data_IF_424851901888
#
_entry.id   IF_424851901888
#
_cell.length_a   1.000
_cell.length_b   1.000
_cell.length_c   1.000
_cell.angle_alpha   90.00
_cell.angle_beta   90.00
_cell.angle_gamma   90.00
#
_symmetry.space_group_name_H-M   'P 1'
#
loop_
_entity.id
_entity.type
_entity.pdbx_description
1 polymer ?
#
# COMPACT_ATOMS: atom_id res chain seq x y z
N UNK A 1 -16.93 17.06 -47.64
CA UNK A 1 -15.97 17.84 -46.64
C UNK A 1 -16.10 16.64 -45.48
N UNK A 2 -15.20 15.05 -45.53
CA UNK A 2 -15.24 15.22 -43.93
C UNK A 2 -14.60 15.42 -42.92
N UNK A 3 -15.05 15.71 -41.89
CA UNK A 3 -14.45 16.59 -40.68
C UNK A 3 -14.20 14.90 -40.25
N UNK A 4 -12.64 14.80 -40.26
CA UNK A 4 -12.35 13.94 -39.34
C UNK A 4 -11.63 14.30 -37.96
N UNK A 5 -12.29 13.76 -37.01
CA UNK A 5 -12.10 14.33 -35.58
C UNK A 5 -11.24 13.69 -35.22
N UNK A 6 -10.05 14.20 -35.35
CA UNK A 6 -8.46 13.70 -34.23
C UNK A 6 -8.66 13.23 -33.05
N UNK A 7 -9.28 12.20 -32.04
CA UNK A 7 -9.02 11.89 -31.13
C UNK A 7 -7.39 11.92 -30.96
N UNK A 8 -7.09 12.88 -29.86
CA UNK A 8 -5.59 13.51 -29.56
C UNK A 8 -5.96 12.06 -28.24
N UNK A 9 -4.58 11.16 -28.35
CA UNK A 9 -4.92 10.43 -26.89
C UNK A 9 -4.96 11.62 -26.06
N UNK A 10 -5.57 11.67 -25.08
CA UNK A 10 -6.32 12.09 -23.76
C UNK A 10 -5.69 11.32 -22.43
N UNK A 11 -4.39 12.64 -22.40
CA UNK A 11 -3.54 12.21 -20.95
C UNK A 11 -4.99 11.82 -19.86
N UNK A 12 -4.72 10.59 -19.97
CA UNK A 12 -5.77 10.00 -18.78
C UNK A 12 -4.90 10.84 -17.48
N UNK A 13 -5.62 12.01 -16.82
CA UNK A 13 -5.14 12.65 -15.67
C UNK A 13 -4.51 11.50 -14.80
N UNK A 14 -3.75 11.56 -14.57
CA UNK A 14 -2.12 10.73 -13.77
C UNK A 14 -2.93 10.18 -12.88
N UNK A 15 -3.94 9.15 -12.46
CA UNK A 15 -4.27 8.80 -11.27
C UNK A 15 -3.24 8.70 -10.65
N UNK A 16 -3.30 9.28 -9.54
CA UNK A 16 -1.86 9.69 -8.59
C UNK A 16 -1.34 7.97 -8.46
N UNK A 17 0.16 8.19 -8.77
CA UNK A 17 0.95 7.20 -8.43
C UNK A 17 0.70 6.55 -6.82
N UNK A 18 0.73 5.59 -7.13
CA UNK A 18 0.83 4.63 -6.05
C UNK A 18 1.33 4.67 -4.93
N UNK A 19 1.00 4.88 -3.97
CA UNK A 19 2.18 5.45 -2.67
C UNK A 19 1.33 4.93 -1.39
N UNK A 20 2.62 4.03 -0.56
CA UNK A 20 2.24 3.93 0.38
C UNK A 20 2.07 4.63 1.72
N UNK A 21 1.03 5.30 2.39
CA UNK A 21 0.73 6.60 3.34
C UNK A 21 0.50 6.04 4.62
N UNK A 22 0.24 4.70 4.65
CA UNK A 22 0.62 4.35 6.49
C UNK A 22 1.19 2.76 6.07
N UNK A 23 2.12 2.62 6.75
CA UNK A 23 2.86 3.35 7.54
C UNK A 23 3.59 4.51 6.99
N UNK A 24 4.21 5.97 7.41
CA UNK A 24 5.06 6.75 7.07
C UNK A 24 6.06 6.21 6.50
N UNK A 25 7.50 6.41 6.21
CA UNK A 25 8.33 6.11 5.58
C UNK A 25 9.45 6.15 6.84
N UNK A 26 10.38 5.35 7.55
CA UNK A 26 10.82 5.34 8.85
C UNK A 26 10.21 5.29 10.12
N UNK A 27 9.24 4.97 10.21
CA UNK A 27 8.89 4.73 11.16
C UNK A 27 8.97 3.72 12.08
N UNK A 28 8.77 4.16 13.75
CA UNK A 28 9.46 3.26 14.88
C UNK A 28 7.96 3.11 15.43
N UNK A 29 7.76 1.45 15.24
CA UNK A 29 6.09 1.36 15.98
C UNK A 29 7.40 0.05 17.45
N UNK A 30 6.55 0.43 18.59
CA UNK A 30 6.34 -0.46 19.97
C UNK A 30 5.35 -1.64 20.05
N UNK A 31 6.02 -2.76 20.40
CA UNK A 31 4.59 -3.44 21.00
C UNK A 31 4.11 -3.50 22.50
N UNK A 32 2.92 -3.13 22.73
CA UNK A 32 2.86 -3.19 24.17
C UNK A 32 2.50 -4.71 24.61
N UNK A 33 3.60 -5.11 25.65
CA UNK A 33 3.50 -6.45 26.28
C UNK A 33 2.68 -6.74 27.31
N UNK A 34 1.07 -5.50 27.57
CA UNK A 34 0.23 -6.00 28.04
C UNK A 34 -1.10 -6.11 27.30
N UNK A 35 -1.13 -5.93 25.92
CA UNK A 35 -2.24 -5.96 25.30
C UNK A 35 -1.72 -7.46 24.38
N UNK A 36 -3.39 -8.58 24.11
CA UNK A 36 -2.65 -9.37 23.41
C UNK A 36 -2.13 -9.15 22.01
N UNK A 37 -1.30 -10.21 21.52
CA UNK A 37 -0.86 -9.25 19.80
C UNK A 37 -1.65 -9.54 18.93
N UNK A 38 -3.11 -10.55 18.73
CA UNK A 38 -3.87 -10.04 18.17
C UNK A 38 -4.33 -8.93 18.17
N UNK A 39 -4.41 -8.22 19.09
CA UNK A 39 -5.12 -6.82 19.01
C UNK A 39 -4.65 -5.60 18.64
N UNK A 40 -2.87 -5.91 18.26
CA UNK A 40 -1.80 -4.87 18.34
C UNK A 40 -1.63 -5.59 16.37
N UNK A 41 -2.30 -4.71 15.61
CA UNK A 41 -2.23 -4.72 14.19
C UNK A 41 -1.83 -3.41 13.79
N UNK A 42 -0.80 -3.30 12.75
CA UNK A 42 -0.72 -2.16 11.76
C UNK A 42 -1.36 -2.47 10.80
N UNK A 43 -2.45 -0.96 10.19
CA UNK A 43 -3.32 -0.72 9.40
C UNK A 43 -1.76 -0.34 7.89
N UNK A 44 -2.23 -1.15 6.82
CA UNK A 44 -1.53 -0.77 5.79
C UNK A 44 -2.46 -0.14 4.75
N UNK A 45 -1.81 0.84 4.33
CA UNK A 45 -3.07 1.78 2.87
C UNK A 45 -1.87 2.61 2.14
N UNK A 46 -2.37 2.56 1.10
CA UNK A 46 -2.27 3.12 -0.25
C UNK A 46 -2.97 4.23 -0.64
N UNK A 47 -2.36 5.01 -1.06
CA UNK A 47 -2.91 5.92 -1.78
C UNK A 47 -2.86 6.20 -3.23
N UNK A 48 -4.10 6.89 -3.73
CA UNK A 48 -4.50 5.99 -5.52
C UNK A 48 -4.00 5.16 -6.25
N UNK A 49 -4.48 3.81 -5.17
CA UNK A 49 -4.64 2.54 -5.99
C UNK A 49 -6.35 2.74 -6.06
N UNK A 50 -7.49 2.09 -6.85
CA UNK A 50 -8.46 2.27 -7.32
C UNK A 50 -9.28 0.74 -7.64
N UNK A 51 -8.37 -0.44 -7.41
CA UNK A 51 -8.59 -1.53 -7.44
C UNK A 51 -8.14 -2.46 -6.08
N UNK A 52 -8.02 -3.64 -6.36
CA UNK A 52 -7.14 -4.88 -5.45
C UNK A 52 -5.66 -4.49 -5.69
N UNK A 53 -5.41 -4.28 -4.04
CA UNK A 53 -4.13 -4.28 -3.92
C UNK A 53 -3.69 -5.10 -3.19
N UNK A 54 -2.23 -5.61 -3.53
CA UNK A 54 -1.69 -6.97 -2.80
C UNK A 54 -0.60 -6.60 -2.33
N UNK A 55 -0.55 -7.06 -0.98
CA UNK A 55 0.44 -6.32 0.55
C UNK A 55 1.82 -7.91 0.38
N UNK A 56 2.45 -7.38 0.58
CA UNK A 56 4.32 -7.99 1.04
C UNK A 56 4.53 -7.60 2.25
N UNK A 57 4.82 -8.01 2.93
CA UNK A 57 5.98 -7.64 4.21
C UNK A 57 7.20 -8.72 3.77
N UNK A 58 8.67 -7.96 3.77
CA UNK A 58 9.68 -8.51 3.72
C UNK A 58 9.65 -9.63 2.77
N UNK A 59 9.18 -9.40 1.37
CA UNK A 59 8.44 -10.27 -0.10
C UNK A 59 7.82 -11.35 -0.03
N UNK A 60 7.08 -11.59 1.46
CA UNK A 60 6.13 -12.14 2.09
C UNK A 60 4.53 -12.00 1.87
N UNK A 61 4.06 -12.87 0.80
CA UNK A 61 2.31 -11.92 0.72
C UNK A 61 1.58 -11.95 2.18
N UNK A 62 1.08 -11.09 2.93
CA UNK A 62 0.23 -11.08 3.64
C UNK A 62 -0.82 -10.36 3.42
N UNK A 63 -1.52 -10.01 2.32
CA UNK A 63 -3.08 -10.32 2.20
C UNK A 63 -3.18 -9.23 1.14
N UNK A 64 -4.49 -8.24 1.06
CA UNK A 64 -5.10 -8.11 0.08
C UNK A 64 -6.24 -6.71 0.12
N UNK A 65 -5.89 -5.73 0.07
CA UNK A 65 -6.81 -4.96 0.21
C UNK A 65 -7.63 -4.01 -1.08
N UNK A 66 -8.60 -3.66 -1.01
CA UNK A 66 -9.12 -3.10 -2.03
C UNK A 66 -9.17 -1.16 -2.22
N UNK A 67 -9.07 -0.95 -3.05
CA UNK A 67 -8.50 0.72 -3.38
C UNK A 67 -7.85 0.82 -2.14
N UNK A 68 -8.03 1.77 -1.04
CA UNK A 68 -7.27 2.58 -0.21
C UNK A 68 -7.92 2.05 1.29
N UNK A 69 -8.44 1.19 1.09
CA UNK A 69 -9.06 0.38 2.45
C UNK A 69 -7.98 -0.19 2.40
N UNK A 70 -8.25 -0.19 4.72
CA UNK A 70 -6.73 -1.27 5.06
C UNK A 70 -6.52 -2.34 5.68
N UNK A 71 -5.34 -3.18 4.77
CA UNK A 71 -5.26 -4.31 5.96
C UNK A 71 -4.39 -3.88 6.67
N UNK A 72 -5.24 -4.97 8.03
CA UNK A 72 -4.56 -4.88 8.92
C UNK A 72 -3.24 -5.88 9.13
N UNK A 73 -1.93 -5.65 9.28
CA UNK A 73 -1.03 -6.64 9.17
C UNK A 73 -0.55 -6.76 11.21
N UNK A 74 -0.70 -7.88 11.50
CA UNK A 74 0.17 -8.37 13.00
C UNK A 74 1.33 -7.37 13.18
N UNK A 75 1.92 -6.70 13.72
CA UNK A 75 2.95 -6.28 14.82
C UNK A 75 3.65 -7.60 14.98
N UNK A 76 5.00 -7.41 13.89
CA UNK A 76 6.16 -8.17 14.30
C UNK A 76 7.40 -7.71 14.66
N UNK A 77 8.37 -7.85 16.08
CA UNK A 77 9.42 -7.07 15.94
C UNK A 77 10.40 -7.67 14.68
N UNK A 78 11.38 -6.33 14.77
CA UNK A 78 12.10 -6.15 13.74
C UNK A 78 11.94 -4.98 12.93
N UNK A 79 13.24 -5.37 11.84
CA UNK A 79 12.79 -4.29 10.45
C UNK A 79 12.30 -5.07 9.00
N UNK A 80 11.25 -4.20 8.73
CA UNK A 80 10.45 -4.42 7.45
C UNK A 80 10.14 -3.63 6.62
N UNK A 81 10.24 -4.04 5.28
CA UNK A 81 10.06 -3.19 4.14
C UNK A 81 8.66 -4.15 3.76
N UNK A 82 7.62 -2.74 3.24
CA UNK A 82 6.09 -3.21 3.28
C UNK A 82 6.55 -2.73 1.55
N UNK A 83 5.62 -3.96 1.09
CA UNK A 83 5.14 -3.44 -0.54
C UNK A 83 3.92 -3.44 -0.59
N UNK A 84 3.57 -3.04 -1.71
CA UNK A 84 2.07 -2.39 -2.36
C UNK A 84 2.28 -3.30 -3.72
N UNK A 85 1.61 -3.31 -4.27
CA UNK A 85 1.27 -3.68 -6.06
C UNK A 85 -0.03 -3.60 -6.34
N UNK A 86 -0.71 -2.86 -7.19
CA UNK A 86 -1.97 -2.87 -7.59
C UNK A 86 -1.77 -3.73 -9.35
N UNK A 87 -3.47 -3.87 -9.41
CA UNK A 87 -3.88 -4.74 -10.79
C UNK A 87 -3.11 -4.25 -12.24
N UNK A 88 -2.67 -2.74 -11.86
CA UNK A 88 -2.13 -2.23 -13.39
C UNK A 88 -0.20 -2.60 -13.24
N UNK A 89 -0.12 -2.75 -12.27
CA UNK A 89 1.65 -3.32 -12.16
C UNK A 89 2.72 -1.86 -11.46
N UNK A 90 1.83 -1.01 -10.79
CA UNK A 90 2.11 -0.36 -10.09
C UNK A 90 2.51 -0.16 -8.44
N UNK A 91 4.12 0.00 -8.17
CA UNK A 91 4.44 -0.58 -7.06
C UNK A 91 4.77 0.48 -6.32
N UNK A 92 4.47 0.64 -4.78
CA UNK A 92 5.36 1.43 -3.86
C UNK A 92 6.03 0.47 -2.82
N UNK A 93 6.73 1.33 -2.03
CA UNK A 93 7.58 0.69 -1.00
C UNK A 93 7.91 1.09 0.10
N UNK A 94 7.89 1.24 1.73
CA UNK A 94 8.41 1.54 2.37
C UNK A 94 8.85 0.76 3.77
N UNK A 95 10.10 1.43 4.11
CA UNK A 95 10.36 0.88 5.60
C UNK A 95 9.88 1.12 6.73
N UNK A 96 10.25 0.05 7.94
CA UNK A 96 9.49 0.54 9.35
C UNK A 96 10.44 -0.45 10.45
N UNK A 97 10.46 -0.12 11.09
CA UNK A 97 11.06 -0.99 12.18
C UNK A 97 9.59 -0.99 13.46
N UNK A 98 9.90 -2.16 14.07
CA UNK A 98 9.05 -2.23 15.11
C UNK A 98 9.86 -2.86 16.20
N UNK A 99 10.31 -1.98 17.39
CA UNK A 99 11.23 -2.57 18.70
C UNK A 99 10.05 -3.30 19.66
#
# INVERSE_FOLDING_TARGET
MEMTVAIAPQRRAAAGALAIHHPPAGATYLIDPTLRPDFQALPLRARGATGRVEWFVNDTPVGVSLGEAPLAWPLARGSHTIQARDTNGRSASTRIIVK
#
